data_IF_739862344267
#
_entry.id   IF_739862344267
#
_cell.length_a   1.000
_cell.length_b   1.000
_cell.length_c   1.000
_cell.angle_alpha   90.00
_cell.angle_beta   90.00
_cell.angle_gamma   90.00
#
_symmetry.space_group_name_H-M   'P 1'
#
loop_
_entity.id
_entity.type
_entity.pdbx_description
1 polymer ?
#
# COMPACT_ATOMS: atom_id res chain seq x y z
N UNK A 1 26.25 49.08 9.57
CA UNK A 1 26.31 47.75 10.45
C UNK A 1 24.50 47.20 10.96
N UNK A 2 23.68 47.76 10.55
CA UNK A 2 22.33 47.11 10.57
C UNK A 2 21.80 46.25 9.46
N UNK A 3 22.26 46.80 8.21
CA UNK A 3 21.69 46.38 7.03
C UNK A 3 22.16 45.10 6.73
N UNK A 4 23.92 44.99 7.26
CA UNK A 4 24.20 43.71 7.44
C UNK A 4 23.66 42.13 7.85
N UNK A 5 22.95 42.45 9.34
CA UNK A 5 23.02 41.89 10.22
C UNK A 5 21.17 41.05 10.30
N UNK A 6 20.86 42.15 8.69
CA UNK A 6 19.33 41.46 8.60
C UNK A 6 19.31 41.10 7.46
N UNK A 7 20.18 41.17 6.64
CA UNK A 7 20.36 39.95 5.24
C UNK A 7 21.32 38.73 5.99
N UNK A 8 21.64 39.07 6.47
CA UNK A 8 22.14 37.57 7.78
C UNK A 8 21.33 36.83 8.20
N UNK A 9 19.97 37.18 8.99
CA UNK A 9 19.04 36.84 9.41
C UNK A 9 18.06 36.38 8.42
N UNK A 10 17.80 36.74 7.49
CA UNK A 10 17.03 36.50 6.38
C UNK A 10 17.61 35.49 5.32
N UNK A 11 19.06 35.34 5.60
CA UNK A 11 19.67 34.16 4.87
C UNK A 11 20.06 32.79 5.40
N UNK A 12 19.78 32.69 6.72
CA UNK A 12 19.84 31.98 7.90
C UNK A 12 18.38 31.23 8.22
N UNK A 13 16.88 32.03 7.76
CA UNK A 13 16.31 31.66 7.68
C UNK A 13 15.96 30.88 6.65
N UNK A 14 16.17 30.79 5.72
CA UNK A 14 16.06 30.14 4.21
C UNK A 14 16.83 28.82 4.27
N UNK A 15 17.52 28.91 4.91
CA UNK A 15 18.70 27.12 5.17
C UNK A 15 17.98 26.60 5.74
N UNK A 16 16.96 26.34 6.41
CA UNK A 16 16.57 25.31 7.39
C UNK A 16 15.13 24.83 6.76
N UNK A 17 15.18 25.33 5.76
CA UNK A 17 13.51 24.48 5.04
C UNK A 17 14.16 23.17 3.74
N UNK A 18 15.18 22.73 3.67
CA UNK A 18 15.60 21.77 3.14
C UNK A 18 15.96 20.38 3.27
N UNK A 19 15.58 20.30 4.18
CA UNK A 19 15.98 18.68 4.74
C UNK A 19 14.00 17.82 5.19
N UNK A 20 12.93 18.19 4.51
CA UNK A 20 12.23 17.05 3.46
C UNK A 20 12.82 15.76 3.37
N UNK A 21 13.50 15.69 4.31
CA UNK A 21 14.23 14.10 3.45
C UNK A 21 13.13 13.32 3.40
N UNK A 22 12.59 13.20 1.84
CA UNK A 22 11.31 11.44 1.81
C UNK A 22 11.63 10.78 2.47
N UNK A 23 11.39 10.13 3.32
CA UNK A 23 11.60 9.44 3.79
C UNK A 23 11.26 7.52 2.87
N UNK A 24 12.72 7.09 2.39
CA UNK A 24 12.17 6.38 1.68
C UNK A 24 11.32 5.34 2.31
N UNK A 25 10.56 4.77 2.09
CA UNK A 25 9.02 4.28 2.39
C UNK A 25 10.06 2.67 3.01
N UNK A 26 10.08 3.27 4.25
CA UNK A 26 10.76 1.48 5.03
C UNK A 26 10.61 0.29 4.58
N UNK A 27 9.18 0.28 4.27
CA UNK A 27 9.06 -1.09 3.18
C UNK A 27 9.83 -1.02 2.02
N UNK A 28 9.85 -0.23 1.08
CA UNK A 28 10.77 -0.33 -0.23
C UNK A 28 12.13 -0.07 0.28
N UNK A 29 12.51 0.30 0.83
CA UNK A 29 14.14 -0.08 1.58
C UNK A 29 14.64 -1.41 1.97
N UNK A 30 13.84 -2.14 2.86
CA UNK A 30 13.79 -3.44 2.35
C UNK A 30 13.49 -4.37 1.82
N UNK A 31 12.18 -4.14 1.53
CA UNK A 31 11.89 -5.11 0.02
C UNK A 31 12.60 -4.90 -0.92
N UNK A 32 13.15 -3.73 -1.28
CA UNK A 32 13.72 -3.94 -2.72
C UNK A 32 15.00 -5.03 -2.73
N UNK A 33 15.50 -5.51 -1.32
CA UNK A 33 16.11 -6.66 -1.11
C UNK A 33 16.16 -8.25 -1.24
N UNK A 34 14.73 -7.63 -0.75
CA UNK A 34 13.63 -9.52 -0.41
C UNK A 34 12.74 -9.49 -1.60
N UNK A 35 12.55 -8.82 -2.63
CA UNK A 35 11.46 -9.12 -3.68
C UNK A 35 11.51 -8.33 -4.34
N UNK A 36 12.86 -7.72 -5.07
CA UNK A 36 12.77 -6.60 -5.40
C UNK A 36 12.25 -6.56 -7.15
N UNK A 37 11.31 -7.63 -7.48
CA UNK A 37 10.76 -7.71 -8.57
C UNK A 37 8.86 -6.78 -7.89
N UNK A 38 8.75 -7.14 -7.32
CA UNK A 38 7.42 -6.44 -6.49
C UNK A 38 7.35 -4.78 -6.51
N UNK A 39 8.93 -4.59 -5.53
CA UNK A 39 9.00 -2.79 -5.65
C UNK A 39 9.57 -2.82 -6.84
N UNK A 40 10.06 -2.87 -8.35
CA UNK A 40 9.70 -2.47 -9.53
C UNK A 40 8.40 -2.53 -10.08
N UNK A 41 7.64 -3.41 -9.59
CA UNK A 41 6.37 -3.84 -10.02
C UNK A 41 5.28 -2.08 -9.50
N UNK A 42 5.61 -2.12 -8.84
CA UNK A 42 4.86 -1.29 -7.70
C UNK A 42 5.41 0.35 -8.04
N UNK A 43 6.67 0.39 -8.41
CA UNK A 43 7.64 1.60 -9.09
C UNK A 43 7.09 2.17 -10.09
N UNK A 44 7.21 1.22 -11.29
CA UNK A 44 6.27 1.45 -12.35
C UNK A 44 4.82 1.95 -12.49
N UNK A 45 3.78 1.62 -11.55
CA UNK A 45 2.46 2.01 -11.53
C UNK A 45 1.93 3.18 -11.73
N UNK A 46 0.85 3.26 -11.78
CA UNK A 46 -0.26 4.47 -11.72
C UNK A 46 0.28 5.18 -9.75
N UNK A 47 -0.36 3.83 -8.77
CA UNK A 47 -0.13 4.15 -7.64
C UNK A 47 1.08 4.70 -6.84
N UNK A 48 2.53 3.97 -7.26
CA UNK A 48 3.90 4.72 -6.96
C UNK A 48 3.80 6.16 -7.71
N UNK A 49 3.22 6.66 -8.11
CA UNK A 49 2.48 7.96 -8.91
C UNK A 49 1.71 8.85 -8.03
N UNK A 50 0.17 7.94 -7.85
CA UNK A 50 -0.31 8.91 -6.80
C UNK A 50 -0.20 8.96 -5.73
N UNK A 51 1.31 8.51 -5.01
CA UNK A 51 1.48 8.31 -3.44
C UNK A 51 0.80 6.86 -2.75
N UNK A 52 0.40 5.67 -3.61
CA UNK A 52 -0.19 4.86 -2.62
C UNK A 52 0.79 3.90 -2.26
N UNK A 53 1.63 4.03 -0.99
CA UNK A 53 2.23 3.21 -0.44
C UNK A 53 2.14 2.14 -0.44
N UNK A 54 3.31 0.82 -0.24
CA UNK A 54 3.06 0.00 0.77
C UNK A 54 1.92 -0.28 1.82
N UNK A 55 2.41 0.54 2.61
CA UNK A 55 0.98 0.23 4.00
C UNK A 55 -0.06 0.90 3.60
N UNK A 56 -0.32 1.58 2.81
CA UNK A 56 -2.04 1.87 2.48
C UNK A 56 -2.49 0.58 1.85
N UNK A 57 -2.17 -0.20 1.22
CA UNK A 57 -2.79 -1.51 1.29
C UNK A 57 -2.33 -2.64 2.19
N UNK A 58 -0.83 -2.87 2.37
CA UNK A 58 -0.71 -4.38 3.44
C UNK A 58 -0.41 -3.69 4.77
N UNK A 59 -1.21 -2.25 4.86
CA UNK A 59 -1.11 -1.71 6.69
C UNK A 59 0.54 -1.65 7.18
N UNK A 60 0.38 -1.15 8.53
CA UNK A 60 1.62 -1.02 8.90
C UNK A 60 2.37 -1.79 10.64
N UNK A 61 1.42 -2.84 10.63
CA UNK A 61 1.52 -3.79 11.45
C UNK A 61 2.97 -4.95 11.21
N UNK A 62 3.27 -4.67 9.82
CA UNK A 62 4.54 -5.63 10.02
C UNK A 62 5.85 -4.78 9.99
N UNK A 63 6.88 -4.76 10.64
CA UNK A 63 7.81 -4.39 10.93
C UNK A 63 9.24 -5.26 10.68
N UNK A 64 9.45 -6.55 10.81
CA UNK A 64 10.68 -7.10 10.72
C UNK A 64 10.05 -8.27 9.63
N UNK A 65 11.11 -9.00 9.52
CA UNK A 65 11.12 -10.81 8.88
C UNK A 65 10.23 -11.46 9.72
N UNK A 66 10.02 -11.63 11.09
CA UNK A 66 9.59 -12.47 11.68
C UNK A 66 7.92 -12.00 12.03
N UNK A 67 7.34 -11.21 11.17
CA UNK A 67 6.29 -10.34 11.83
C UNK A 67 5.18 -10.37 10.48
N UNK A 68 5.94 -10.67 9.25
CA UNK A 68 5.30 -10.70 7.94
C UNK A 68 3.87 -11.03 8.08
N UNK A 69 3.51 -12.13 8.88
CA UNK A 69 2.11 -12.61 9.44
C UNK A 69 1.18 -11.40 9.24
N UNK A 70 1.67 -10.44 9.93
CA UNK A 70 1.18 -9.40 10.43
C UNK A 70 1.01 -8.06 9.14
N UNK A 71 1.08 -8.26 8.05
CA UNK A 71 0.53 -7.66 6.96
C UNK A 71 -0.51 -8.12 6.39
N UNK A 72 -1.50 -7.14 6.19
CA UNK A 72 -2.29 -7.51 5.36
C UNK A 72 -2.54 -7.92 4.01
N UNK A 73 -3.20 -9.25 3.94
CA UNK A 73 -3.17 -9.39 2.38
C UNK A 73 -4.85 -8.49 1.83
N UNK A 74 -4.44 -7.76 0.84
CA UNK A 74 -5.51 -6.48 0.34
C UNK A 74 -6.55 -7.39 -0.31
N UNK A 75 -7.69 -7.57 0.06
CA UNK A 75 -8.96 -8.02 -0.57
C UNK A 75 -9.47 -6.90 -1.52
N UNK A 76 -10.42 -7.42 -2.20
CA UNK A 76 -11.37 -6.20 -2.72
C UNK A 76 -12.05 -4.81 -1.84
N UNK A 77 -12.36 -5.21 -0.82
CA UNK A 77 -12.04 -4.43 0.29
C UNK A 77 -11.98 -3.16 0.39
N UNK A 78 -10.51 -3.53 0.64
CA UNK A 78 -8.90 -2.43 0.45
C UNK A 78 -9.05 -1.94 -0.87
N UNK A 79 -9.23 -2.33 -1.88
CA UNK A 79 -9.36 -1.58 -3.10
C UNK A 79 -10.85 -0.60 -3.10
N UNK A 80 -11.41 -0.97 -2.71
CA UNK A 80 -13.05 -0.07 -2.21
C UNK A 80 -13.23 1.22 -1.70
N UNK A 81 -11.83 1.26 -0.81
CA UNK A 81 -11.80 2.53 0.32
C UNK A 81 -11.69 3.56 -0.74
N UNK A 82 -10.75 3.65 -1.83
CA UNK A 82 -10.59 4.31 -2.99
C UNK A 82 -11.28 4.50 -4.35
N UNK A 83 -11.48 2.97 -4.48
CA UNK A 83 -12.40 2.80 -5.85
C UNK A 83 -13.81 1.91 -5.58
N UNK A 84 -14.34 2.81 -4.75
CA UNK A 84 -16.06 2.16 -4.36
C UNK A 84 -16.79 2.02 -5.82
N UNK A 85 -16.62 3.06 -7.10
CA UNK A 85 -17.35 3.01 -7.94
C UNK A 85 -17.24 1.19 -8.75
N UNK A 86 -16.00 1.08 -8.89
CA UNK A 86 -15.15 -0.14 -9.69
C UNK A 86 -15.46 -1.95 -8.42
N UNK A 87 -15.43 -1.46 -6.90
CA UNK A 87 -15.92 -1.99 -6.11
C UNK A 87 -17.34 -2.36 -5.96
N UNK A 88 -18.37 -1.64 -6.15
CA UNK A 88 -19.42 -1.88 -6.36
C UNK A 88 -19.83 -2.66 -7.91
N UNK A 89 -19.40 -2.05 -9.02
CA UNK A 89 -19.01 -3.03 -10.03
C UNK A 89 -19.10 -4.08 -9.65
N UNK A 90 -17.99 -4.38 -9.08
CA UNK A 90 -17.44 -6.16 -8.79
C UNK A 90 -18.43 -7.29 -8.48
N UNK A 91 -18.44 -5.88 -6.92
CA UNK A 91 -19.39 -6.73 -5.96
C UNK A 91 -20.56 -7.24 -6.39
N UNK A 92 -21.59 -6.73 -7.62
CA UNK A 92 -22.59 -6.55 -8.26
C UNK A 92 -22.63 -7.76 -9.29
N UNK A 93 -21.16 -7.77 -9.77
CA UNK A 93 -20.88 -8.64 -11.24
C UNK A 93 -20.93 -10.01 -10.75
N UNK A 94 -21.10 -11.08 -12.50
CA UNK A 94 -21.26 -12.51 -12.54
C UNK A 94 -19.98 -13.27 -11.77
N UNK A 95 -18.78 -12.72 -11.52
CA UNK A 95 -17.72 -13.41 -10.58
C UNK A 95 -17.59 -13.28 -9.08
N UNK A 96 -18.52 -12.31 -8.73
CA UNK A 96 -18.60 -12.64 -7.45
C UNK A 96 -20.27 -13.28 -6.85
N UNK A 97 -20.59 -13.08 -7.58
CA UNK A 97 -22.41 -14.00 -7.57
C UNK A 97 -21.85 -15.34 -7.76
N UNK A 98 -21.02 -15.93 -8.47
CA UNK A 98 -20.77 -16.97 -8.59
C UNK A 98 -20.05 -17.79 -7.43
N UNK A 99 -18.58 -16.89 -6.65
CA UNK A 99 -18.19 -17.04 -5.50
C UNK A 99 -19.29 -17.19 -4.67
N UNK A 100 -20.04 -16.11 -4.27
CA UNK A 100 -21.46 -16.66 -3.69
C UNK A 100 -21.71 -17.78 -3.51
N UNK A 101 -22.23 -18.30 -4.82
CA UNK A 101 -22.80 -19.56 -5.21
C UNK A 101 -22.23 -20.63 -5.01
N UNK A 102 -21.01 -20.69 -5.21
CA UNK A 102 -20.10 -21.62 -4.73
C UNK A 102 -19.82 -21.92 -2.85
N UNK A 103 -20.29 -20.60 -2.46
CA UNK A 103 -20.18 -20.66 -0.90
C UNK A 103 -21.15 -21.38 -0.25
N UNK A 104 -22.28 -20.97 -0.82
CA UNK A 104 -23.59 -21.31 -0.91
C UNK A 104 -24.13 -23.14 -0.87
N UNK A 105 -23.34 -23.63 -1.46
CA UNK A 105 -23.39 -24.89 -1.31
C UNK A 105 -22.90 -25.90 -0.08
N UNK A 106 -23.65 -26.81 0.14
CA UNK A 106 -23.33 -27.37 1.66
C UNK A 106 -21.92 -28.12 1.71
N UNK A 107 -21.33 -28.65 0.69
CA UNK A 107 -19.98 -29.34 0.48
C UNK A 107 -19.26 -28.06 0.90
N UNK A 108 -19.13 -26.67 0.04
CA UNK A 108 -17.99 -25.76 0.58
C UNK A 108 -17.47 -25.70 1.52
N UNK A 109 -17.86 -25.43 2.69
CA UNK A 109 -17.40 -25.58 3.98
C UNK A 109 -16.43 -26.56 4.44
N UNK A 110 -16.33 -27.82 4.11
CA UNK A 110 -15.36 -28.88 4.20
C UNK A 110 -14.98 -29.20 2.98
N UNK A 111 -14.59 -28.57 1.82
CA UNK A 111 -13.65 -28.49 0.96
C UNK A 111 -12.12 -27.53 1.43
N UNK A 112 -11.51 -28.27 1.38
CA UNK A 112 -10.12 -27.57 1.90
C UNK A 112 -9.86 -26.00 0.97
N UNK A 113 -9.24 -25.28 1.54
CA UNK A 113 -8.86 -23.86 1.42
C UNK A 113 -8.38 -23.89 0.09
N UNK A 114 -7.45 -24.39 0.24
CA UNK A 114 -6.27 -24.36 -1.24
C UNK A 114 -6.89 -24.79 -1.97
N UNK A 115 -8.04 -25.69 -2.18
CA UNK A 115 -8.69 -26.12 -3.56
C UNK A 115 -9.58 -24.92 -3.70
N UNK A 116 -10.24 -24.43 -2.86
CA UNK A 116 -10.46 -23.20 -2.83
C UNK A 116 -10.19 -21.65 -3.58
N UNK A 117 -9.32 -20.96 -2.39
CA UNK A 117 -8.98 -20.13 -2.31
C UNK A 117 -7.71 -19.50 -2.77
N UNK A 118 -6.74 -20.35 -3.36
CA UNK A 118 -5.89 -20.43 -3.96
C UNK A 118 -4.62 -19.77 -3.20
#
# INVERSE_FOLDING_TARGET
MAKMKLIVLTGLMSLIFACAASAEDACVACHQKISPGQVQDWQISKHSKEDVTCSTCHGEKHTTAEDSNLAVLPDESVCGECHEKQFQQFSKGKHNYGWTAMNAMPVTHVEPDELMEG
#
